data_IF_869089965327
#
_entry.id   IF_869089965327
#
_cell.length_a   1.000
_cell.length_b   1.000
_cell.length_c   1.000
_cell.angle_alpha   90.00
_cell.angle_beta   90.00
_cell.angle_gamma   90.00
#
_symmetry.space_group_name_H-M   'P 1'
#
loop_
_entity.id
_entity.type
_entity.pdbx_description
1 polymer ?
#
# COMPACT_ATOMS: atom_id res chain seq x y z
N UNK A 1 -3.44 4.20 70.28
CA UNK A 1 -4.47 4.37 68.61
C UNK A 1 -3.23 4.53 67.34
N UNK A 2 -2.03 4.51 67.90
CA UNK A 2 -1.41 5.06 66.35
C UNK A 2 -0.72 3.89 65.92
N UNK A 3 -0.52 2.63 66.30
CA UNK A 3 0.03 1.72 65.70
C UNK A 3 -0.92 0.59 64.99
N UNK A 4 -2.16 0.84 65.17
CA UNK A 4 -3.12 0.60 64.19
C UNK A 4 -3.17 0.86 62.92
N UNK A 5 -2.77 1.98 62.92
CA UNK A 5 -3.11 3.07 61.24
C UNK A 5 -1.86 2.57 60.46
N UNK A 6 -0.87 2.09 61.23
CA UNK A 6 0.72 1.63 60.50
C UNK A 6 0.08 0.82 59.97
N UNK A 7 -0.21 -0.37 60.47
CA UNK A 7 -0.29 -1.33 60.28
C UNK A 7 -1.44 -2.05 58.70
N UNK A 8 -2.58 -1.27 58.59
CA UNK A 8 -2.83 -0.88 57.78
C UNK A 8 -2.67 -0.25 55.92
N UNK A 9 -2.01 0.68 56.08
CA UNK A 9 -1.47 1.70 55.42
C UNK A 9 -0.16 0.22 54.80
N UNK A 10 1.08 -0.62 55.14
CA UNK A 10 1.32 -1.44 55.16
C UNK A 10 0.65 -2.68 53.69
N UNK A 11 -0.33 -2.94 54.74
CA UNK A 11 -1.16 -4.11 53.86
C UNK A 11 -1.64 -3.15 52.10
N UNK A 12 -2.32 -1.59 52.51
CA UNK A 12 -2.76 -1.49 51.20
C UNK A 12 -1.41 -1.15 49.72
N UNK A 13 -0.33 -0.65 50.98
CA UNK A 13 0.57 -1.12 49.50
C UNK A 13 1.52 -2.38 49.55
N UNK A 14 1.10 -3.63 50.02
CA UNK A 14 1.47 -4.66 49.71
C UNK A 14 0.67 -5.05 48.44
N UNK A 15 -0.65 -5.09 49.02
CA UNK A 15 -2.09 -5.49 47.68
C UNK A 15 -1.70 -4.82 46.06
N UNK A 16 -1.30 -3.59 46.67
CA UNK A 16 -0.61 -2.59 44.76
C UNK A 16 0.24 -3.29 44.23
N UNK A 17 1.07 -3.83 44.92
CA UNK A 17 2.45 -4.35 44.00
C UNK A 17 2.26 -5.82 43.19
N UNK A 18 0.83 -6.47 43.71
CA UNK A 18 0.62 -7.25 42.73
C UNK A 18 -0.24 -7.20 41.34
N UNK A 19 -0.21 -6.26 40.91
CA UNK A 19 -0.81 -5.60 39.59
C UNK A 19 0.24 -5.23 38.13
N UNK A 20 0.83 -6.69 38.19
CA UNK A 20 1.88 -6.78 37.05
C UNK A 20 1.34 -7.61 35.70
N UNK A 21 0.37 -6.21 34.70
CA UNK A 21 -0.41 -6.72 33.84
C UNK A 21 0.62 -8.51 32.87
N UNK A 22 0.27 -9.27 32.95
CA UNK A 22 0.75 -10.54 32.64
C UNK A 22 0.18 -10.02 30.92
N UNK A 23 0.93 -9.69 30.47
CA UNK A 23 1.32 -10.03 29.03
C UNK A 23 1.79 -11.11 28.25
N UNK A 24 1.07 -12.07 27.95
CA UNK A 24 1.53 -13.21 27.91
C UNK A 24 2.73 -13.12 26.54
N UNK A 25 4.00 -13.18 26.34
CA UNK A 25 4.83 -13.22 25.57
C UNK A 25 5.16 -14.02 24.47
N UNK A 26 4.18 -14.44 24.58
CA UNK A 26 3.93 -15.69 23.29
C UNK A 26 2.83 -15.92 22.86
N UNK A 27 2.09 -15.83 21.97
CA UNK A 27 0.91 -16.11 21.20
C UNK A 27 1.13 -16.95 20.43
N UNK A 28 0.97 -18.05 20.15
CA UNK A 28 1.42 -18.87 19.09
C UNK A 28 0.79 -18.80 17.80
N UNK A 29 1.56 -18.48 16.50
CA UNK A 29 1.13 -17.51 15.61
C UNK A 29 -0.42 -18.28 15.21
N UNK A 30 -0.98 -18.15 15.00
CA UNK A 30 -2.37 -18.47 14.31
C UNK A 30 -1.85 -18.33 12.71
N UNK A 31 -2.07 -19.54 12.05
CA UNK A 31 -1.39 -19.66 10.88
C UNK A 31 -3.32 -18.88 10.21
N UNK A 32 -2.97 -17.78 9.31
CA UNK A 32 -3.88 -17.04 8.91
C UNK A 32 -4.48 -18.51 7.86
N UNK A 33 -5.24 -18.61 8.03
CA UNK A 33 -6.01 -20.15 7.02
C UNK A 33 -5.79 -19.66 5.91
N UNK A 34 -4.77 -20.08 4.85
CA UNK A 34 -5.03 -19.68 3.20
C UNK A 34 -6.54 -19.82 2.91
N UNK A 35 -6.59 -18.64 1.81
CA UNK A 35 -7.67 -18.63 1.20
C UNK A 35 -8.12 -19.77 0.68
N UNK A 36 -9.29 -20.03 0.81
CA UNK A 36 -9.95 -21.74 0.70
C UNK A 36 -9.63 -22.17 -1.32
N UNK A 37 -7.90 -22.66 -1.26
CA UNK A 37 -8.38 -23.81 -2.53
C UNK A 37 -9.86 -24.19 -2.83
N UNK A 38 -10.63 -23.65 -3.25
CA UNK A 38 -11.73 -24.03 -4.07
C UNK A 38 -11.92 -23.98 -5.39
N UNK A 39 -12.06 -24.76 -6.48
CA UNK A 39 -12.76 -23.55 -7.61
C UNK A 39 -13.72 -22.33 -7.45
N UNK A 40 -12.99 -21.28 -7.02
CA UNK A 40 -13.88 -20.44 -7.23
C UNK A 40 -14.81 -20.16 -8.11
N UNK A 41 -16.39 -20.30 -7.68
CA UNK A 41 -17.40 -20.40 -8.02
C UNK A 41 -17.28 -18.49 -8.69
N UNK A 42 -17.21 -17.87 -9.83
CA UNK A 42 -16.89 -16.96 -10.28
C UNK A 42 -18.42 -16.57 -9.60
N UNK A 43 -18.80 -15.72 -8.31
CA UNK A 43 -19.70 -15.32 -8.02
C UNK A 43 -20.17 -14.16 -8.99
N UNK A 44 -21.10 -14.39 -10.02
CA UNK A 44 -21.36 -13.51 -10.80
C UNK A 44 -21.67 -12.29 -10.17
N UNK A 45 -21.19 -11.23 -11.39
CA UNK A 45 -21.35 -9.71 -11.03
C UNK A 45 -22.67 -9.60 -9.87
N UNK A 46 -22.66 -9.49 -8.88
CA UNK A 46 -24.25 -9.42 -8.67
C UNK A 46 -24.81 -7.72 -8.70
N UNK A 47 -26.02 -7.70 -9.28
CA UNK A 47 -26.58 -6.95 -9.66
C UNK A 47 -27.18 -5.75 -8.43
N UNK A 48 -26.66 -4.88 -9.04
CA UNK A 48 -26.48 -3.42 -7.76
C UNK A 48 -28.31 -3.33 -7.22
N UNK A 49 -28.76 -3.23 -5.93
CA UNK A 49 -29.97 -2.81 -5.17
C UNK A 49 -30.43 -2.36 -6.56
N UNK A 50 -32.20 -2.62 -6.46
CA UNK A 50 -32.95 -1.64 -7.22
C UNK A 50 -33.55 -0.46 -6.38
N UNK A 51 -33.84 0.69 -7.33
CA UNK A 51 -34.49 2.27 -6.76
C UNK A 51 -33.51 3.01 -6.02
N UNK A 52 -32.62 2.25 -5.93
CA UNK A 52 -31.38 3.41 -4.94
C UNK A 52 -31.61 4.74 -5.55
N UNK A 53 -31.64 5.86 -4.48
CA UNK A 53 -31.41 7.46 -4.44
C UNK A 53 -30.29 7.75 -4.97
N UNK A 54 -30.41 9.09 -5.90
CA UNK A 54 -29.04 9.37 -6.66
C UNK A 54 -27.86 9.34 -5.53
N UNK A 55 -28.09 9.44 -4.51
CA UNK A 55 -26.95 9.79 -3.57
C UNK A 55 -26.31 8.34 -3.19
N UNK A 56 -27.18 7.35 -2.91
CA UNK A 56 -26.77 6.19 -2.77
C UNK A 56 -26.50 5.33 -3.93
N UNK A 57 -26.54 5.67 -5.06
CA UNK A 57 -26.11 5.56 -6.17
C UNK A 57 -24.39 5.73 -6.17
N UNK A 58 -24.26 6.83 -6.43
CA UNK A 58 -22.70 7.45 -6.44
C UNK A 58 -22.40 7.08 -5.13
N UNK A 59 -22.75 6.48 -4.02
CA UNK A 59 -22.19 5.97 -2.92
C UNK A 59 -21.72 4.51 -3.12
N UNK A 60 -23.03 3.52 -3.71
CA UNK A 60 -22.14 2.45 -4.19
C UNK A 60 -21.55 2.33 -5.26
N UNK A 61 -21.34 3.25 -6.26
CA UNK A 61 -20.29 3.20 -7.22
C UNK A 61 -18.91 3.65 -6.84
N UNK A 62 -18.82 4.48 -6.03
CA UNK A 62 -17.45 4.60 -4.97
C UNK A 62 -16.72 3.20 -4.73
N UNK A 63 -17.89 2.47 -3.45
CA UNK A 63 -17.70 1.43 -2.48
C UNK A 63 -17.28 0.56 -3.82
N UNK A 64 -17.85 0.22 -4.57
CA UNK A 64 -17.89 -0.98 -6.26
C UNK A 64 -16.45 -0.51 -6.68
N UNK A 65 -16.04 0.85 -6.87
CA UNK A 65 -14.73 1.15 -7.76
C UNK A 65 -13.09 0.45 -7.74
N UNK A 66 -13.24 0.06 -6.35
CA UNK A 66 -11.75 -0.47 -5.65
C UNK A 66 -11.61 -1.60 -6.59
N UNK A 67 -12.81 -2.71 -6.65
CA UNK A 67 -13.07 -3.94 -7.65
C UNK A 67 -12.20 -3.45 -9.42
N UNK A 68 -10.93 -3.72 -9.14
CA UNK A 68 -10.01 -3.63 -11.01
C UNK A 68 -10.78 -4.92 -11.94
N UNK A 69 -11.43 -5.51 -11.16
CA UNK A 69 -11.56 -6.82 -11.99
C UNK A 69 -12.96 -6.59 -13.19
N UNK A 70 -12.43 -7.01 -14.38
CA UNK A 70 -13.17 -7.10 -15.99
C UNK A 70 -13.50 -5.69 -15.92
N UNK A 71 -12.66 -4.71 -15.68
CA UNK A 71 -12.57 -2.97 -16.18
C UNK A 71 -13.36 -2.97 -15.51
N UNK A 72 -13.62 -2.90 -13.79
CA UNK A 72 -14.18 -2.31 -13.18
C UNK A 72 -15.77 -2.58 -13.21
N UNK A 73 -15.91 -3.90 -13.58
CA UNK A 73 -17.44 -4.29 -13.95
C UNK A 73 -18.40 -3.76 -13.06
N UNK A 74 -18.09 -4.15 -11.96
CA UNK A 74 -18.95 -3.99 -10.44
C UNK A 74 -19.19 -2.28 -10.62
N UNK A 75 -18.84 -1.39 -10.48
CA UNK A 75 -18.81 0.18 -10.76
C UNK A 75 -19.27 0.24 -11.85
N UNK A 76 -19.08 -0.27 -13.35
CA UNK A 76 -19.50 0.19 -14.57
C UNK A 76 -21.26 -0.51 -14.47
N UNK A 77 -22.17 -1.09 -13.05
CA UNK A 77 -23.35 -1.09 -13.25
C UNK A 77 -24.11 -0.14 -12.96
N UNK A 78 -23.12 1.02 -11.99
CA UNK A 78 -23.75 2.48 -11.62
C UNK A 78 -23.94 3.45 -12.47
N UNK A 79 -23.32 3.24 -13.84
CA UNK A 79 -23.80 4.31 -14.98
C UNK A 79 -24.21 3.94 -16.39
N UNK A 80 -24.96 4.94 -16.79
CA UNK A 80 -25.60 4.77 -17.77
C UNK A 80 -24.81 3.87 -18.80
N UNK A 81 -25.17 2.46 -19.82
CA UNK A 81 -25.35 2.06 -20.30
C UNK A 81 -24.27 2.49 -21.39
N UNK A 82 -24.25 3.74 -22.09
CA UNK A 82 -22.98 4.37 -23.14
C UNK A 82 -22.04 4.93 -22.35
N UNK A 83 -21.72 5.40 -21.30
CA UNK A 83 -21.02 6.25 -20.26
C UNK A 83 -20.16 4.81 -19.70
N UNK A 84 -20.80 3.77 -19.50
CA UNK A 84 -20.22 2.27 -18.91
C UNK A 84 -19.09 1.65 -20.31
N UNK A 85 -19.58 2.04 -21.38
CA UNK A 85 -18.68 1.67 -22.12
C UNK A 85 -17.79 2.76 -22.78
N UNK A 86 -17.38 3.80 -22.31
CA UNK A 86 -16.56 4.51 -22.90
C UNK A 86 -15.66 5.13 -21.58
N UNK A 87 -16.33 4.92 -20.29
CA UNK A 87 -15.48 5.04 -19.37
C UNK A 87 -14.11 4.93 -18.95
N UNK A 88 -13.48 5.11 -19.21
CA UNK A 88 -11.67 4.67 -18.81
C UNK A 88 -11.40 5.54 -17.97
N UNK A 89 -11.13 5.17 -16.76
CA UNK A 89 -10.61 5.88 -15.82
C UNK A 89 -9.15 6.13 -15.94
N UNK A 90 -8.22 7.31 -15.44
CA UNK A 90 -6.55 6.72 -15.54
C UNK A 90 -6.26 5.76 -14.15
N UNK A 91 -5.53 5.32 -14.34
CA UNK A 91 -4.38 4.04 -13.42
C UNK A 91 -4.28 5.10 -11.76
N UNK A 92 -4.61 6.32 -11.26
CA UNK A 92 -4.54 7.12 -10.47
C UNK A 92 -5.42 6.52 -9.82
N UNK A 93 -5.54 6.16 -8.39
CA UNK A 93 -6.61 5.63 -7.65
C UNK A 93 -6.57 6.82 -6.19
N UNK A 94 -7.67 7.62 -6.02
CA UNK A 94 -8.02 8.52 -5.03
C UNK A 94 -8.54 7.53 -4.05
N UNK A 95 -8.05 7.38 -2.40
CA UNK A 95 -8.19 7.07 -1.42
C UNK A 95 -8.85 7.61 -0.25
N UNK A 96 -10.20 7.76 -0.09
CA UNK A 96 -10.97 8.45 0.97
C UNK A 96 -10.41 8.06 2.12
N UNK A 97 -10.75 8.78 3.46
CA UNK A 97 -11.33 8.23 5.12
C UNK A 97 -12.97 7.70 4.71
N UNK A 98 -13.09 6.64 5.42
CA UNK A 98 -14.33 6.21 5.46
C UNK A 98 -15.69 7.10 5.38
N UNK A 99 -15.62 8.24 6.32
CA UNK A 99 -16.40 9.44 6.28
C UNK A 99 -16.59 10.45 5.96
N UNK A 100 -16.85 9.42 4.02
CA UNK A 100 -17.32 10.21 2.89
C UNK A 100 -18.90 10.52 2.83
N UNK A 101 -19.16 11.69 2.27
CA UNK A 101 -20.79 11.67 2.28
C UNK A 101 -20.94 12.27 0.38
N UNK A 102 -22.18 11.70 0.01
CA UNK A 102 -22.89 11.95 -1.32
C UNK A 102 -24.19 12.64 -0.85
N UNK A 103 -24.04 14.01 -1.26
CA UNK A 103 -25.33 14.56 -1.06
C UNK A 103 -25.48 15.56 -2.29
N UNK A 104 -26.66 16.23 -2.64
CA UNK A 104 -27.93 16.46 -3.17
C UNK A 104 -26.39 18.02 -3.77
N UNK A 105 -26.17 18.21 -4.64
CA UNK A 105 -25.93 19.53 -5.16
C UNK A 105 -26.43 20.64 -5.32
N UNK A 106 -25.97 22.18 -4.76
CA UNK A 106 -27.05 22.89 -4.56
C UNK A 106 -28.16 23.57 -5.76
N UNK A 107 -29.16 24.06 -5.24
CA UNK A 107 -30.33 24.20 -6.38
C UNK A 107 -29.78 24.76 -7.70
N UNK A 108 -29.07 25.87 -7.56
CA UNK A 108 -27.95 26.46 -8.82
C UNK A 108 -27.66 25.85 -9.56
N UNK A 109 -26.75 24.89 -9.19
CA UNK A 109 -26.28 23.55 -9.58
C UNK A 109 -26.87 22.23 -10.26
N UNK A 110 -28.69 22.50 -9.99
CA UNK A 110 -29.27 21.18 -10.21
C UNK A 110 -29.75 21.56 -11.92
N UNK A 111 -29.79 20.29 -13.07
CA UNK A 111 -30.36 20.27 -14.08
C UNK A 111 -31.53 21.16 -14.32
N UNK A 112 -32.56 21.63 -15.51
CA UNK A 112 -33.57 21.62 -15.64
C UNK A 112 -34.75 20.39 -15.52
N UNK A 113 -34.16 19.68 -15.73
CA UNK A 113 -34.93 18.25 -16.42
C UNK A 113 -34.71 17.31 -14.85
N UNK A 114 -36.13 17.51 -14.54
CA UNK A 114 -36.44 16.53 -13.13
C UNK A 114 -36.16 14.90 -13.38
N UNK A 115 -35.90 14.51 -14.55
CA UNK A 115 -35.02 13.54 -14.45
C UNK A 115 -33.20 13.40 -14.35
N UNK A 116 -33.09 14.74 -14.26
CA UNK A 116 -31.35 14.66 -13.52
C UNK A 116 -31.04 15.34 -12.45
N UNK A 117 -29.99 14.52 -11.97
CA UNK A 117 -29.76 15.69 -10.74
C UNK A 117 -28.14 15.59 -11.02
N UNK A 118 -27.66 16.66 -9.38
CA UNK A 118 -26.06 16.21 -9.33
C UNK A 118 -25.91 16.08 -8.09
N UNK A 119 -24.96 15.19 -7.65
CA UNK A 119 -24.59 14.74 -6.49
C UNK A 119 -23.06 15.09 -6.33
N UNK A 120 -22.58 15.56 -5.06
CA UNK A 120 -21.49 15.97 -4.71
C UNK A 120 -21.38 14.73 -3.91
N UNK A 121 -19.83 14.26 -3.93
CA UNK A 121 -18.95 13.66 -3.38
C UNK A 121 -18.08 14.49 -2.50
N UNK A 122 -17.81 14.84 -1.70
CA UNK A 122 -17.43 15.20 -0.53
C UNK A 122 -16.55 14.12 0.36
N UNK A 123 -15.73 14.60 0.96
CA UNK A 123 -14.53 13.41 1.88
C UNK A 123 -13.34 14.05 1.78
N UNK A 124 -12.64 13.03 2.42
CA UNK A 124 -11.23 13.63 2.53
C UNK A 124 -10.28 12.82 2.31
N UNK A 125 -9.46 13.17 1.07
CA UNK A 125 -8.47 12.36 0.73
C UNK A 125 -7.33 11.80 1.58
N UNK A 126 -7.23 10.50 2.52
CA UNK A 126 -5.92 10.32 3.05
C UNK A 126 -4.93 9.30 2.14
N UNK A 127 -4.61 9.04 0.75
CA UNK A 127 -3.84 9.01 0.12
C UNK A 127 -4.16 9.29 -1.22
N UNK A 128 -3.24 8.53 -2.24
CA UNK A 128 -3.01 8.25 -3.57
C UNK A 128 -2.32 7.07 -4.20
N UNK A 129 -2.85 6.31 -4.74
CA UNK A 129 -1.93 4.52 -5.72
C UNK A 129 -1.42 5.71 -6.97
N UNK A 130 -0.56 5.60 -6.86
CA UNK A 130 -0.10 5.82 -8.81
C UNK A 130 0.15 4.97 -9.68
N UNK A 131 0.15 4.91 -10.59
CA UNK A 131 0.41 4.27 -11.67
C UNK A 131 1.23 2.96 -11.54
N UNK A 132 2.50 3.37 -10.78
CA UNK A 132 3.50 2.22 -10.36
C UNK A 132 3.04 1.70 -9.21
N UNK A 133 1.72 1.68 -8.70
CA UNK A 133 1.47 0.89 -7.86
C UNK A 133 1.78 1.40 -6.24
N UNK A 134 2.64 2.40 -6.18
CA UNK A 134 3.01 2.94 -5.02
C UNK A 134 1.77 3.60 -4.14
N UNK A 135 1.93 4.14 -2.86
CA UNK A 135 1.03 4.67 -2.25
C UNK A 135 1.51 5.60 -1.44
N UNK A 136 1.11 7.20 -2.06
CA UNK A 136 1.68 8.48 -1.60
C UNK A 136 0.68 8.91 -0.40
N UNK A 137 0.78 8.92 0.82
CA UNK A 137 -0.03 9.43 1.78
C UNK A 137 -0.30 11.25 1.16
N UNK A 138 -1.75 11.51 1.61
CA UNK A 138 -1.70 12.93 1.14
C UNK A 138 -3.01 13.00 1.86
N UNK A 139 -3.32 14.56 2.73
CA UNK A 139 -4.13 14.82 3.65
C UNK A 139 -5.47 15.78 3.49
N UNK A 140 -6.09 15.49 2.22
CA UNK A 140 -6.76 16.79 1.46
C UNK A 140 -8.02 16.55 1.50
N UNK A 141 -9.21 17.83 1.50
CA UNK A 141 -10.18 17.91 1.60
C UNK A 141 -10.78 17.57 -0.62
N UNK A 142 -11.45 16.35 -0.69
CA UNK A 142 -11.95 15.97 -1.57
C UNK A 142 -13.40 16.49 -2.00
N UNK A 143 -13.89 16.99 -3.40
CA UNK A 143 -15.22 17.08 -3.70
C UNK A 143 -15.15 17.43 -5.08
N UNK A 144 -15.93 15.91 -5.70
CA UNK A 144 -16.39 15.91 -7.05
C UNK A 144 -18.04 15.65 -7.37
N UNK A 145 -18.15 16.18 -8.31
CA UNK A 145 -19.54 16.38 -9.19
C UNK A 145 -19.67 15.26 -9.82
N UNK A 146 -20.94 14.52 -9.67
CA UNK A 146 -21.54 13.43 -10.80
C UNK A 146 -22.70 13.73 -10.74
N UNK A 147 -22.84 13.50 -12.15
CA UNK A 147 -24.66 13.89 -12.97
C UNK A 147 -25.56 12.32 -12.96
N UNK A 148 -26.37 12.88 -12.79
CA UNK A 148 -26.82 11.12 -12.53
C UNK A 148 -28.23 11.68 -13.46
N UNK A 149 -29.04 10.16 -14.40
CA UNK A 149 -30.31 10.39 -15.32
C UNK A 149 -31.08 9.60 -14.86
N UNK A 150 -32.59 9.62 -15.01
CA UNK A 150 -33.31 7.96 -14.42
C UNK A 150 -33.41 7.88 -16.21
N UNK A 151 -32.93 6.44 -15.67
CA UNK A 151 -33.38 5.78 -16.94
C UNK A 151 -34.79 5.32 -17.52
N UNK A 152 -35.57 5.54 -18.57
CA UNK A 152 -36.86 5.99 -19.52
C UNK A 152 -37.31 4.18 -19.02
N UNK A 153 -36.32 3.24 -19.19
CA UNK A 153 -36.69 2.08 -19.58
C UNK A 153 -37.23 1.47 -17.73
N UNK A 154 -36.41 2.00 -16.77
CA UNK A 154 -36.19 0.76 -15.74
C UNK A 154 -36.12 2.17 -14.76
N UNK A 155 -36.65 3.43 -14.63
CA UNK A 155 -36.81 4.13 -13.99
C UNK A 155 -35.86 4.57 -12.91
N UNK A 156 -34.56 3.90 -12.87
CA UNK A 156 -33.63 3.67 -11.88
C UNK A 156 -32.43 5.10 -12.11
N UNK A 157 -31.46 5.48 -11.78
CA UNK A 157 -30.70 6.37 -11.11
C UNK A 157 -29.03 5.78 -11.68
N UNK A 158 -28.99 6.26 -12.96
CA UNK A 158 -27.38 5.77 -13.45
C UNK A 158 -26.52 6.97 -13.60
N UNK A 159 -25.16 7.38 -13.60
CA UNK A 159 -24.33 7.94 -13.90
C UNK A 159 -24.04 8.15 -14.96
N UNK A 160 -24.50 9.45 -15.68
CA UNK A 160 -24.20 9.77 -16.76
C UNK A 160 -22.50 11.12 -17.23
N UNK A 161 -22.46 11.46 -15.93
CA UNK A 161 -21.22 12.39 -16.23
C UNK A 161 -20.42 12.44 -14.58
N UNK A 162 -19.07 11.74 -14.85
CA UNK A 162 -17.91 11.51 -13.74
C UNK A 162 -16.83 11.85 -14.12
N UNK A 163 -16.01 11.85 -13.51
CA UNK A 163 -14.49 12.33 -13.44
C UNK A 163 -13.80 10.70 -14.28
N UNK A 164 -12.84 11.09 -15.03
CA UNK A 164 -12.08 9.91 -15.57
C UNK A 164 -11.15 9.58 -14.48
N UNK A 165 -11.23 9.96 -13.20
CA UNK A 165 -10.46 8.71 -12.00
C UNK A 165 -11.45 7.65 -10.95
N UNK A 166 -10.61 7.06 -11.12
CA UNK A 166 -10.89 5.79 -9.54
C UNK A 166 -10.63 6.49 -8.52
N UNK A 167 -11.96 6.19 -7.94
CA UNK A 167 -12.11 6.99 -6.54
C UNK A 167 -12.97 6.21 -5.22
N UNK A 168 -12.04 5.95 -4.23
CA UNK A 168 -12.55 5.02 -3.41
C UNK A 168 -12.31 4.83 -1.86
N UNK A 169 -12.97 4.37 -0.91
CA UNK A 169 -12.24 4.91 0.75
C UNK A 169 -11.88 4.06 0.76
N UNK A 170 -11.32 3.74 2.08
CA UNK A 170 -9.87 3.21 2.95
C UNK A 170 -10.39 1.85 2.64
N UNK A 171 -11.38 1.62 3.40
CA UNK A 171 -11.92 -0.12 3.52
C UNK A 171 -12.27 -0.59 2.24
N UNK A 172 -12.82 -0.02 1.45
CA UNK A 172 -12.42 -1.27 0.16
C UNK A 172 -11.30 -1.45 -0.73
N UNK A 173 -10.27 -0.14 -0.36
CA UNK A 173 -9.07 0.07 -0.70
C UNK A 173 -8.50 -1.41 -0.23
N UNK A 174 -8.54 -1.31 0.94
CA UNK A 174 -7.97 -2.83 1.72
C UNK A 174 -8.79 -3.66 1.98
N UNK A 175 -9.74 -4.09 1.07
CA UNK A 175 -10.40 -5.41 1.00
C UNK A 175 -10.07 -5.77 -0.71
N UNK A 176 -9.90 -4.44 -1.92
CA UNK A 176 -9.30 -5.48 -2.63
C UNK A 176 -8.33 -4.96 -3.47
N UNK A 177 -6.98 -4.20 -2.03
CA UNK A 177 -5.47 -4.83 -2.71
C UNK A 177 -4.89 -5.32 -1.70
N UNK A 178 -3.71 -6.46 -2.04
CA UNK A 178 -3.05 -6.68 -1.58
C UNK A 178 -1.77 -6.19 -1.61
N UNK A 179 -1.17 -6.41 -0.27
CA UNK A 179 0.61 -5.27 -0.16
C UNK A 179 1.58 -6.59 -0.68
N UNK A 180 1.86 -5.71 -1.50
CA UNK A 180 3.84 -6.97 -1.81
C UNK A 180 4.87 -5.60 -1.64
N UNK A 181 6.30 -6.01 -1.28
CA UNK A 181 7.31 -5.77 -1.62
C UNK A 181 8.06 -6.23 -2.48
N UNK A 182 8.53 -5.50 -3.47
CA UNK A 182 9.26 -5.59 -4.64
C UNK A 182 10.86 -4.94 -3.97
N UNK A 183 11.65 -5.80 -4.15
CA UNK A 183 12.88 -5.69 -3.88
C UNK A 183 13.85 -5.01 -4.71
N UNK A 184 14.72 -3.89 -4.70
CA UNK A 184 16.00 -3.57 -5.65
C UNK A 184 17.15 -3.44 -5.01
N UNK A 185 18.81 -3.01 -5.40
CA UNK A 185 19.69 -3.06 -4.29
C UNK A 185 19.66 -1.57 -4.30
N UNK A 186 20.19 -1.20 -3.23
CA UNK A 186 20.84 -0.44 -2.55
C UNK A 186 22.19 -0.04 -3.67
N UNK A 187 22.63 1.17 -3.88
CA UNK A 187 23.82 1.50 -5.18
C UNK A 187 25.07 0.84 -4.53
N UNK A 188 26.17 0.35 -5.45
CA UNK A 188 27.00 -0.34 -5.11
C UNK A 188 27.20 -1.44 -3.76
N UNK A 189 25.62 -1.49 -3.49
CA UNK A 189 25.67 -3.04 -2.57
C UNK A 189 25.03 -4.47 -2.80
N UNK A 190 25.30 -5.22 -1.73
CA UNK A 190 24.10 -6.12 -1.88
C UNK A 190 22.90 -6.42 -0.80
N UNK A 191 22.49 -5.26 -0.44
CA UNK A 191 21.94 -5.16 0.12
C UNK A 191 20.43 -4.68 -0.93
N UNK A 192 19.45 -4.86 0.14
CA UNK A 192 17.81 -5.21 -0.54
C UNK A 192 17.19 -3.76 0.35
N UNK A 193 16.47 -3.10 -0.98
CA UNK A 193 15.62 -2.05 -0.09
C UNK A 193 14.35 -2.70 -0.63
N UNK A 194 13.11 -2.62 0.43
CA UNK A 194 11.67 -2.77 0.26
C UNK A 194 10.79 -1.53 -0.47
N UNK A 195 10.28 -1.80 -1.18
CA UNK A 195 9.80 -1.09 -2.30
C UNK A 195 7.95 -1.55 -2.32
N UNK A 196 7.30 -0.74 -1.31
CA UNK A 196 6.16 -1.55 -1.02
C UNK A 196 4.86 -0.99 -2.23
N UNK A 197 4.49 -2.07 -2.56
CA UNK A 197 2.96 -2.00 -3.92
C UNK A 197 1.79 -2.70 -3.09
N UNK A 198 0.75 -2.08 -4.07
CA UNK A 198 -0.45 -2.24 -3.71
C UNK A 198 -1.29 -3.33 -5.15
N UNK A 199 -1.52 -4.66 -4.90
CA UNK A 199 -2.09 -4.86 -6.03
C UNK A 199 -3.13 -5.21 -6.07
N UNK A 200 -4.08 -5.18 -7.26
CA UNK A 200 -5.30 -5.72 -7.17
C UNK A 200 -5.35 -7.05 -6.65
N UNK A 201 -5.75 -7.71 -5.34
CA UNK A 201 -6.32 -8.79 -5.00
C UNK A 201 -6.94 -9.59 -5.91
N UNK A 202 -7.68 -9.68 -6.71
CA UNK A 202 -8.66 -9.95 -7.80
C UNK A 202 -8.56 -9.72 -9.22
N UNK A 203 -8.75 -10.91 -10.36
CA UNK A 203 -8.78 -11.92 -9.71
C UNK A 203 -7.35 -13.40 -9.10
N UNK A 204 -7.62 -13.40 -8.10
CA UNK A 204 -6.66 -14.57 -7.56
C UNK A 204 -5.80 -15.16 -8.79
N UNK A 205 -5.69 -15.57 -9.71
CA UNK A 205 -5.16 -15.98 -10.79
C UNK A 205 -4.24 -15.11 -11.38
N UNK A 206 -3.46 -15.07 -11.70
CA UNK A 206 -2.06 -14.23 -12.41
C UNK A 206 -1.65 -13.27 -11.57
N UNK A 207 -1.58 -13.39 -10.34
CA UNK A 207 -1.48 -12.48 -9.11
C UNK A 207 0.26 -12.22 -9.58
N UNK A 208 0.85 -13.42 -9.32
CA UNK A 208 2.77 -14.11 -9.30
C UNK A 208 2.19 -13.08 -10.94
N UNK A 209 2.13 -13.08 -11.89
CA UNK A 209 2.72 -12.51 -13.02
C UNK A 209 2.29 -10.62 -13.28
N UNK A 210 1.15 -10.43 -12.16
CA UNK A 210 1.06 -9.03 -11.94
C UNK A 210 2.12 -8.00 -11.15
N UNK A 211 2.29 -8.97 -10.29
CA UNK A 211 3.56 -8.95 -9.22
C UNK A 211 4.98 -8.72 -9.97
N UNK A 212 5.34 -9.74 -11.07
CA UNK A 212 6.69 -10.17 -11.34
C UNK A 212 6.17 -9.07 -12.76
N UNK A 213 5.30 -8.35 -13.35
CA UNK A 213 5.07 -7.14 -13.81
C UNK A 213 5.65 -5.87 -13.36
N UNK A 214 4.83 -5.55 -12.53
CA UNK A 214 5.46 -4.62 -11.14
C UNK A 214 7.06 -4.21 -11.21
N UNK A 215 7.58 -5.89 -10.63
CA UNK A 215 9.30 -5.56 -10.91
C UNK A 215 9.76 -5.36 -12.13
N UNK A 216 9.24 -5.91 -13.50
CA UNK A 216 9.43 -5.20 -15.24
C UNK A 216 9.74 -3.87 -14.45
N UNK A 217 8.77 -3.27 -14.36
CA UNK A 217 8.46 -1.70 -14.61
C UNK A 217 9.30 -0.76 -13.22
N UNK A 218 10.10 -1.59 -13.08
CA UNK A 218 11.30 -1.11 -12.12
C UNK A 218 10.51 -0.49 -10.19
N UNK A 219 11.46 0.52 -9.99
CA UNK A 219 11.23 1.04 -8.38
C UNK A 219 10.32 2.26 -8.77
N UNK A 220 9.87 2.57 -7.72
CA UNK A 220 8.67 3.60 -7.42
C UNK A 220 9.26 4.72 -7.69
N UNK A 221 8.64 5.69 -8.01
CA UNK A 221 8.81 6.98 -8.14
C UNK A 221 9.43 7.81 -6.73
N UNK A 222 8.98 7.00 -5.44
CA UNK A 222 9.60 7.55 -4.77
C UNK A 222 11.39 7.35 -4.23
N UNK A 223 11.39 6.02 -4.70
CA UNK A 223 12.95 5.58 -4.51
C UNK A 223 14.23 5.41 -5.90
N UNK A 224 13.00 5.18 -6.91
CA UNK A 224 13.96 5.08 -8.05
C UNK A 224 15.28 5.87 -8.22
N UNK A 225 15.65 6.85 -7.70
CA UNK A 225 17.22 8.04 -7.74
C UNK A 225 17.76 6.92 -6.41
N UNK A 226 17.55 6.27 -6.18
CA UNK A 226 17.86 5.66 -4.72
C UNK A 226 18.42 4.26 -4.39
N UNK A 227 18.18 3.33 -5.75
CA UNK A 227 18.47 1.93 -5.94
C UNK A 227 18.63 1.85 -7.19
N UNK A 228 19.41 0.47 -7.56
CA UNK A 228 19.94 0.11 -8.54
C UNK A 228 19.08 -1.30 -9.10
N UNK A 229 18.81 -1.30 -10.27
CA UNK A 229 17.65 -2.88 -10.83
C UNK A 229 18.80 -3.13 -11.61
N UNK A 230 19.18 -4.52 -11.31
CA UNK A 230 19.58 -5.10 -12.24
C UNK A 230 19.05 -6.16 -13.49
N UNK A 231 17.34 -6.16 -12.84
CA UNK A 231 16.85 -6.82 -14.01
C UNK A 231 16.17 -5.38 -15.10
N UNK A 232 16.60 -4.67 -15.29
CA UNK A 232 16.43 -3.53 -15.89
C UNK A 232 16.98 -3.79 -17.58
N UNK A 233 17.74 -4.78 -17.50
CA UNK A 233 18.37 -5.54 -19.00
C UNK A 233 17.71 -6.40 -19.25
N UNK A 234 16.61 -7.11 -18.33
CA UNK A 234 15.66 -8.51 -18.70
C UNK A 234 14.42 -7.56 -19.66
N UNK A 235 13.93 -8.75 -20.08
CA UNK A 235 12.33 -8.17 -20.70
C UNK A 235 11.82 -10.14 -20.23
N UNK A 236 10.45 -9.87 -20.48
CA UNK A 236 9.78 -11.27 -20.06
C UNK A 236 9.57 -12.03 -21.09
N UNK A 237 10.01 -12.97 -21.45
CA UNK A 237 9.49 -13.99 -22.48
C UNK A 237 7.98 -14.37 -22.91
N UNK A 238 7.48 -14.34 -21.80
CA UNK A 238 6.06 -14.66 -21.64
C UNK A 238 5.89 -14.75 -19.96
N UNK A 239 4.47 -14.64 -19.77
CA UNK A 239 4.22 -14.54 -18.68
C UNK A 239 4.46 -15.65 -17.56
N UNK A 240 4.54 -15.58 -16.34
CA UNK A 240 5.13 -16.67 -15.29
C UNK A 240 4.13 -17.60 -15.14
N UNK A 241 4.28 -18.52 -15.18
CA UNK A 241 3.50 -19.73 -15.34
C UNK A 241 3.93 -20.57 -14.15
N UNK A 242 2.67 -21.46 -13.45
CA UNK A 242 3.16 -22.21 -12.33
C UNK A 242 3.21 -24.11 -12.81
N UNK A 243 4.58 -24.42 -12.38
CA UNK A 243 4.90 -25.49 -12.96
C UNK A 243 4.58 -26.49 -11.83
N UNK A 244 4.23 -27.37 -11.47
CA UNK A 244 4.41 -28.58 -10.61
C UNK A 244 4.27 -27.42 -9.09
N UNK A 245 5.69 -27.35 -8.23
CA UNK A 245 5.66 -26.60 -7.17
C UNK A 245 6.43 -25.70 -7.20
N UNK A 246 6.87 -24.98 -8.66
CA UNK A 246 8.26 -24.15 -9.03
C UNK A 246 6.70 -22.85 -9.90
N UNK A 247 7.24 -21.71 -9.41
CA UNK A 247 7.03 -20.49 -10.63
C UNK A 247 8.16 -20.20 -11.62
N UNK A 248 7.95 -20.54 -12.72
CA UNK A 248 8.83 -20.65 -13.87
C UNK A 248 8.67 -18.91 -14.37
N UNK A 249 9.48 -18.41 -14.42
CA UNK A 249 10.09 -17.15 -14.20
C UNK A 249 10.84 -16.68 -15.70
N UNK A 250 10.40 -16.71 -16.84
CA UNK A 250 10.84 -16.43 -18.35
C UNK A 250 11.75 -15.38 -19.19
N UNK A 251 12.84 -15.23 -18.50
CA UNK A 251 13.80 -13.96 -18.73
C UNK A 251 13.87 -14.02 -20.60
N UNK A 252 14.49 -12.65 -21.08
CA UNK A 252 15.28 -12.90 -22.19
C UNK A 252 16.52 -11.48 -22.20
N UNK A 253 17.51 -11.31 -22.94
CA UNK A 253 17.98 -9.98 -22.83
C UNK A 253 19.25 -10.19 -22.27
N UNK A 254 19.67 -11.41 -21.64
CA UNK A 254 21.13 -11.36 -20.66
C UNK A 254 21.75 -11.82 -20.43
N UNK A 255 22.37 -11.70 -22.93
CA UNK A 255 23.70 -12.48 -23.05
C UNK A 255 24.53 -11.33 -22.84
N UNK A 256 25.74 -12.05 -21.91
CA UNK A 256 26.83 -10.85 -21.75
C UNK A 256 26.33 -10.49 -20.49
N UNK A 257 25.53 -10.81 -19.76
CA UNK A 257 25.18 -10.46 -18.54
C UNK A 257 26.45 -11.50 -17.35
N UNK A 258 27.15 -10.52 -16.54
CA UNK A 258 27.99 -11.73 -15.90
C UNK A 258 27.07 -12.23 -14.71
N UNK A 259 27.73 -13.51 -14.47
CA UNK A 259 27.23 -14.76 -12.95
C UNK A 259 26.96 -14.08 -12.03
N UNK A 260 27.50 -13.24 -11.31
CA UNK A 260 27.68 -12.02 -10.21
C UNK A 260 25.53 -11.44 -10.45
N UNK A 261 25.89 -10.53 -11.79
CA UNK A 261 24.58 -9.72 -12.06
C UNK A 261 23.08 -10.96 -12.23
N UNK A 262 23.61 -11.76 -13.13
CA UNK A 262 22.39 -12.66 -12.79
C UNK A 262 22.08 -13.20 -11.51
N UNK A 263 23.10 -13.65 -10.52
CA UNK A 263 22.55 -13.60 -9.37
C UNK A 263 22.18 -12.85 -8.37
N UNK A 264 22.37 -11.22 -8.71
CA UNK A 264 21.53 -10.07 -8.23
C UNK A 264 20.34 -10.32 -8.62
N UNK A 265 20.03 -11.15 -10.24
CA UNK A 265 18.99 -11.11 -10.83
C UNK A 265 17.48 -11.65 -9.88
N UNK A 266 18.45 -13.14 -9.96
CA UNK A 266 17.41 -14.09 -9.10
C UNK A 266 17.80 -13.70 -7.89
N UNK A 267 17.81 -12.91 -7.10
CA UNK A 267 18.19 -12.79 -5.84
C UNK A 267 17.05 -11.82 -5.68
N UNK A 268 16.97 -10.87 -5.99
CA UNK A 268 16.09 -9.45 -6.69
C UNK A 268 14.46 -10.28 -6.61
N UNK A 269 14.69 -11.17 -8.04
CA UNK A 269 12.91 -11.68 -8.15
C UNK A 269 12.54 -12.77 -6.85
N UNK A 270 13.54 -13.47 -6.77
CA UNK A 270 12.74 -14.38 -5.34
C UNK A 270 12.66 -14.08 -3.96
N UNK A 271 13.03 -12.74 -3.49
CA UNK A 271 13.09 -12.20 -3.03
C UNK A 271 12.00 -11.07 -3.11
N UNK A 272 11.43 -10.98 -4.27
CA UNK A 272 10.10 -9.96 -4.04
C UNK A 272 8.70 -10.56 -4.70
N UNK A 273 9.17 -11.78 -5.21
CA UNK A 273 7.63 -13.08 -5.29
C UNK A 273 7.62 -13.62 -3.69
N UNK A 274 7.36 -12.97 -2.59
CA UNK A 274 7.50 -13.64 -1.20
C UNK A 274 6.23 -14.49 -0.95
N UNK A 275 5.61 -14.62 -1.73
CA UNK A 275 4.65 -16.33 -1.56
C UNK A 275 4.56 -17.23 -2.46
N UNK A 276 5.73 -17.41 -3.18
CA UNK A 276 5.95 -18.28 -3.78
C UNK A 276 7.55 -19.33 -3.07
N UNK A 277 7.21 -20.00 -3.12
CA UNK A 277 7.88 -20.98 -2.34
C UNK A 277 9.11 -21.09 -2.85
N UNK A 278 8.97 -22.04 -4.30
CA UNK A 278 9.95 -21.94 -5.39
C UNK A 278 10.04 -21.47 -6.62
N UNK A 279 10.98 -21.18 -7.42
CA UNK A 279 11.06 -19.93 -8.61
C UNK A 279 12.11 -20.50 -9.02
N UNK A 280 11.65 -21.25 -10.37
CA UNK A 280 12.80 -20.96 -11.50
C UNK A 280 13.10 -20.23 -12.37
N UNK A 281 13.83 -19.64 -12.46
CA UNK A 281 14.46 -18.50 -13.27
C UNK A 281 15.30 -19.16 -14.82
N UNK A 282 14.66 -18.48 -15.74
CA UNK A 282 15.65 -18.80 -17.24
C UNK A 282 15.63 -17.46 -18.05
N UNK A 283 17.04 -17.66 -18.70
CA UNK A 283 16.99 -16.65 -19.88
C UNK A 283 17.51 -17.58 -20.92
N UNK A 284 16.42 -16.81 -22.49
CA UNK A 284 16.00 -17.93 -23.64
C UNK A 284 16.45 -19.48 -23.38
N UNK A 285 15.14 -19.71 -22.76
CA UNK A 285 15.19 -21.08 -22.32
C UNK A 285 16.02 -22.01 -21.09
N UNK A 286 16.69 -21.27 -21.01
CA UNK A 286 17.90 -21.90 -20.46
C UNK A 286 18.17 -21.65 -19.03
N UNK A 287 18.49 -22.48 -17.55
CA UNK A 287 18.62 -21.46 -16.47
C UNK A 287 19.21 -20.98 -16.26
N UNK A 288 19.10 -19.54 -15.45
CA UNK A 288 19.64 -18.18 -15.83
C UNK A 288 20.83 -18.51 -15.09
N UNK A 289 20.88 -19.09 -13.96
CA UNK A 289 22.69 -19.45 -13.37
C UNK A 289 22.68 -21.57 -13.70
N UNK A 290 24.60 -21.60 -14.27
CA UNK A 290 24.46 -22.99 -14.51
C UNK A 290 24.72 -24.12 -12.87
N UNK A 291 24.91 -23.18 -12.19
CA UNK A 291 24.31 -23.93 -10.83
C UNK A 291 23.36 -24.38 -10.28
N UNK A 292 22.39 -23.88 -10.37
CA UNK A 292 21.18 -24.11 -9.78
C UNK A 292 20.22 -23.23 -10.83
N UNK A 293 18.78 -24.10 -10.95
CA UNK A 293 18.15 -23.75 -11.63
C UNK A 293 16.35 -23.28 -11.39
N UNK A 294 16.28 -23.82 -9.99
CA UNK A 294 14.98 -23.80 -8.61
C UNK A 294 15.60 -22.89 -7.33
N UNK A 295 15.02 -21.86 -7.16
CA UNK A 295 15.21 -21.29 -5.64
C UNK A 295 14.42 -20.71 -4.76
N UNK A 296 14.84 -21.15 -3.53
CA UNK A 296 13.46 -20.48 -2.79
C UNK A 296 13.97 -19.10 -2.19
N UNK A 297 13.72 -18.69 -0.93
CA UNK A 297 14.15 -17.38 -0.90
C UNK A 297 15.16 -17.82 0.84
N UNK A 298 15.17 -18.98 1.42
CA UNK A 298 15.85 -19.33 2.41
C UNK A 298 17.46 -19.80 1.87
N UNK A 299 17.35 -19.99 -0.09
CA UNK A 299 18.65 -20.14 -0.46
C UNK A 299 19.38 -19.09 -0.69
N UNK A 300 18.96 -17.63 -0.65
CA UNK A 300 19.53 -16.57 -0.77
C UNK A 300 20.04 -15.72 1.03
N UNK A 301 21.19 -14.96 0.52
CA UNK A 301 21.62 -14.37 2.02
C UNK A 301 21.76 -12.98 1.46
N UNK A 302 20.85 -12.39 1.34
CA UNK A 302 20.97 -10.89 0.57
C UNK A 302 22.38 -10.21 2.19
N UNK A 303 22.59 -8.88 2.01
CA UNK A 303 23.35 -8.64 3.03
C UNK A 303 22.33 -7.85 3.82
N UNK A 304 22.64 -7.76 4.71
CA UNK A 304 22.18 -6.70 5.99
C UNK A 304 22.31 -5.73 5.55
N UNK A 305 21.27 -4.42 5.77
CA UNK A 305 21.71 -3.40 6.02
C UNK A 305 23.07 -3.15 7.09
N UNK A 306 23.96 -2.24 6.67
CA UNK A 306 24.72 -2.19 7.99
C UNK A 306 24.60 -0.86 8.77
N UNK A 307 23.56 -0.81 9.78
CA UNK A 307 23.38 0.23 10.39
C UNK A 307 24.71 0.74 10.83
N UNK A 308 25.32 1.41 10.15
CA UNK A 308 26.36 2.55 11.06
C UNK A 308 25.64 3.17 11.77
N UNK A 309 26.94 3.36 12.92
CA UNK A 309 26.21 4.44 13.79
C UNK A 309 25.98 5.68 13.43
N UNK A 310 24.77 5.57 13.31
CA UNK A 310 23.67 6.61 12.70
C UNK A 310 22.98 7.76 13.82
N UNK A 311 23.36 8.51 13.27
CA UNK A 311 22.52 9.67 14.46
C UNK A 311 21.31 9.38 14.13
N UNK A 312 20.64 8.82 15.54
CA UNK A 312 19.33 8.06 15.07
C UNK A 312 17.94 8.76 14.57
N UNK A 313 16.94 8.58 13.75
CA UNK A 313 15.91 9.26 13.74
C UNK A 313 14.78 8.89 14.47
N UNK A 314 14.18 10.28 14.40
CA UNK A 314 12.28 10.31 15.05
C UNK A 314 11.66 10.57 14.02
N UNK A 315 10.15 10.04 14.25
CA UNK A 315 8.70 10.46 13.30
C UNK A 315 8.41 11.59 14.39
N UNK A 316 8.46 13.31 14.66
CA UNK A 316 7.40 13.42 15.12
C UNK A 316 6.75 14.72 14.25
N UNK A 317 5.24 14.67 14.47
CA UNK A 317 4.35 15.19 13.60
C UNK A 317 4.42 14.79 12.55
N UNK A 318 4.64 14.04 11.85
CA UNK A 318 4.90 13.19 10.36
C UNK A 318 6.35 13.92 9.60
N UNK A 319 7.14 14.13 10.30
CA UNK A 319 8.62 14.87 9.95
C UNK A 319 9.42 14.28 11.07
N UNK A 320 10.45 13.54 9.76
CA UNK A 320 11.99 12.71 10.08
C UNK A 320 12.69 14.14 11.11
N UNK A 321 13.24 13.95 11.91
CA UNK A 321 14.42 14.65 12.51
C UNK A 321 15.39 13.59 12.80
N UNK A 322 16.90 14.34 12.96
CA UNK A 322 17.82 13.97 13.20
C UNK A 322 17.76 14.06 14.86
N UNK A 323 18.07 12.84 15.21
CA UNK A 323 18.38 12.66 16.68
C UNK A 323 20.09 12.61 17.03
N UNK A 324 20.66 13.21 16.15
CA UNK A 324 22.06 13.59 16.28
C UNK A 324 21.78 15.52 17.00
N UNK A 325 20.80 16.27 16.11
CA UNK A 325 21.04 17.89 15.96
C UNK A 325 19.44 18.30 16.06
N UNK A 326 18.47 17.25 16.66
CA UNK A 326 17.01 17.66 16.34
C UNK A 326 16.87 18.65 15.28
N UNK A 327 17.49 18.06 13.93
CA UNK A 327 17.07 19.45 13.04
C UNK A 327 16.30 18.60 12.16
N UNK A 328 14.98 19.10 11.13
CA UNK A 328 13.92 18.29 10.57
C UNK A 328 15.15 17.89 9.41
N UNK A 329 15.11 16.27 9.20
CA UNK A 329 15.42 16.14 7.65
C UNK A 329 14.63 16.49 6.68
N UNK A 330 15.14 17.42 5.55
CA UNK A 330 14.25 17.63 4.62
C UNK A 330 14.39 16.33 3.56
N UNK A 331 13.00 15.80 3.42
CA UNK A 331 12.71 15.03 2.47
C UNK A 331 12.92 15.86 1.04
N UNK A 332 13.56 14.63 0.14
CA UNK A 332 13.46 15.06 -1.33
C UNK A 332 11.79 15.58 -1.99
N UNK A 333 11.36 16.79 -1.82
CA UNK A 333 10.31 16.92 -2.92
C UNK A 333 9.80 16.34 -3.91
N UNK A 334 9.24 15.00 -3.27
CA UNK A 334 8.35 14.26 -4.50
C UNK A 334 7.33 15.02 -4.88
N UNK A 335 7.42 15.84 -6.05
CA UNK A 335 6.74 16.54 -7.00
C UNK A 335 7.47 17.11 -8.09
N UNK A 336 7.04 16.47 -9.09
CA UNK A 336 7.84 16.89 -10.53
C UNK A 336 7.67 18.11 -10.42
N UNK A 337 9.42 18.70 -10.73
CA UNK A 337 10.09 19.89 -11.47
C UNK A 337 11.58 20.07 -11.22
N UNK A 338 12.07 20.09 -12.17
CA UNK A 338 13.05 20.34 -13.15
C UNK A 338 14.26 20.60 -11.89
N UNK A 339 15.63 20.43 -11.70
CA UNK A 339 17.29 21.34 -11.29
C UNK A 339 17.22 21.21 -10.19
N UNK A 340 18.39 20.56 -9.92
CA UNK A 340 18.83 20.87 -8.32
C UNK A 340 19.76 20.01 -8.14
N UNK A 341 21.02 19.31 -8.57
CA UNK A 341 21.95 18.43 -7.95
C UNK A 341 22.00 18.77 -6.68
N UNK A 342 21.53 17.30 -5.78
CA UNK A 342 22.34 17.76 -4.40
C UNK A 342 23.33 16.01 -4.34
N UNK A 343 24.34 16.81 -2.97
CA UNK A 343 25.11 16.02 -3.11
C UNK A 343 25.20 14.08 -3.32
N UNK A 344 26.46 13.48 -3.69
CA UNK A 344 25.72 12.24 -3.89
C UNK A 344 25.57 11.37 -2.58
N UNK A 345 26.03 11.42 -1.82
CA UNK A 345 26.78 10.68 -0.43
C UNK A 345 25.99 10.95 0.90
N UNK A 346 24.48 11.45 0.96
CA UNK A 346 23.76 11.13 2.13
C UNK A 346 22.61 10.86 1.93
N UNK A 347 22.02 9.68 1.43
CA UNK A 347 20.79 8.79 1.93
C UNK A 347 21.37 7.12 2.48
N UNK A 348 21.00 7.34 3.67
CA UNK A 348 21.13 6.02 4.64
C UNK A 348 19.37 5.88 5.19
N UNK A 349 18.94 4.33 4.74
CA UNK A 349 17.49 4.03 4.81
C UNK A 349 16.75 4.64 5.79
N UNK A 350 15.50 4.65 5.74
CA UNK A 350 14.65 4.74 6.24
C UNK A 350 14.01 3.52 6.31
N UNK A 351 13.84 2.92 7.95
CA UNK A 351 12.91 2.18 7.55
C UNK A 351 11.38 2.33 7.41
N UNK A 352 10.77 1.55 6.64
CA UNK A 352 9.13 1.56 7.22
C UNK A 352 8.94 0.78 8.41
N UNK A 353 8.36 1.73 9.07
CA UNK A 353 7.51 1.11 9.99
C UNK A 353 5.97 2.03 10.11
N UNK A 354 5.41 1.83 9.05
CA UNK A 354 4.07 2.15 9.15
C UNK A 354 2.52 1.50 9.31
N UNK A 355 2.42 1.24 10.66
CA UNK A 355 1.42 0.70 11.03
C UNK A 355 1.54 -0.24 12.55
N UNK A 356 1.05 1.09 13.78
CA UNK A 356 1.11 0.73 14.87
C UNK A 356 0.11 1.66 15.79
N UNK A 357 -1.18 1.37 16.24
CA UNK A 357 -2.03 2.58 16.59
C UNK A 357 -1.11 3.36 17.74
N UNK A 358 -2.63 3.87 17.92
CA UNK A 358 -2.71 4.59 19.44
C UNK A 358 -0.98 4.83 20.29
N UNK A 359 -0.70 6.43 20.69
CA UNK A 359 -0.17 6.87 21.69
C UNK A 359 -1.18 7.37 21.72
N UNK A 360 -1.51 7.11 23.44
CA UNK A 360 -2.62 7.07 24.67
C UNK A 360 -1.99 8.77 25.17
N UNK A 361 -2.24 9.16 25.33
CA UNK A 361 -1.98 10.38 26.05
C UNK A 361 -1.37 9.88 27.78
N UNK A 362 -0.13 10.36 27.94
CA UNK A 362 0.67 10.23 29.33
C UNK A 362 1.21 11.58 29.94
N UNK A 363 0.84 12.18 30.30
CA UNK A 363 1.66 13.81 31.33
C UNK A 363 2.70 13.09 31.89
N UNK A 364 3.99 13.41 31.56
CA UNK A 364 5.17 13.35 32.34
C UNK A 364 5.46 14.89 33.21
N UNK A 365 5.11 15.80 33.70
CA UNK A 365 5.55 17.09 34.58
C UNK A 365 6.74 16.68 35.01
N UNK A 366 7.53 17.50 35.02
CA UNK A 366 8.77 17.49 36.28
C UNK A 366 9.51 18.69 36.17
N UNK A 367 8.79 19.22 37.52
CA UNK A 367 8.71 20.72 37.90
C UNK A 367 10.50 21.31 38.08
N UNK A 368 10.43 23.15 38.26
CA UNK A 368 11.34 23.26 38.88
C UNK A 368 12.21 22.67 40.10
N UNK A 369 13.58 22.90 40.03
CA UNK A 369 13.67 24.13 40.78
C UNK A 369 15.47 24.42 40.45
N UNK A 370 16.01 25.80 41.13
CA UNK A 370 17.37 26.48 40.86
C UNK A 370 17.86 26.41 42.18
N UNK A 371 19.38 25.50 41.82
CA UNK A 371 20.18 26.72 41.93
C UNK A 371 20.37 26.92 43.02
N UNK A 372 22.18 26.56 43.99
CA UNK A 372 22.95 27.25 45.23
C UNK A 372 22.16 26.83 46.76
N UNK A 373 23.80 26.57 47.37
CA UNK A 373 24.96 27.19 47.32
C UNK A 373 25.90 25.95 48.43
N UNK A 374 27.06 26.16 47.99
CA UNK A 374 28.24 25.85 49.12
C UNK A 374 28.19 25.78 50.19
N UNK A 375 28.75 24.18 50.61
CA UNK A 375 30.16 24.32 51.01
C UNK A 375 30.66 22.75 50.66
#
# INVERSE_FOLDING_TARGET
MRSRKLGVLAVVVALASAGCANLPLETKPQAIRAAPTGPEVTEGLQPPEKNLPAADVVRAFVEANAQEADLHAASRQYLAPEVAKQWKPRSEILILDDNFNTIRAPQAEQPDDENETVITLVGNMIGKLGPDRSFTPQNEPLEKKLRLRRQPDTGEWRIVELPSLVITNREQFSKNFFTTRLYFYAPNSDVLVPDLRYVAAQPAEGLTSRIMHLLMHGPSYSIRGAVEDPLSAATMETNVREVGTAVEVPLTGLVGVSTEERRRIVTQVVMSLENVDLVRLQSDGKPLLPDRTDWRRSDLKPATPKIADSDGYAVLNGRIYSLKDGDPCRAPRGGGGTTGAAPRNRWKAASSRWWSGSATTSACGWGSWANSSRR
#
